data_IF_900661374250
#
_entry.id   IF_900661374250
#
_cell.length_a   1.000
_cell.length_b   1.000
_cell.length_c   1.000
_cell.angle_alpha   90.00
_cell.angle_beta   90.00
_cell.angle_gamma   90.00
#
_symmetry.space_group_name_H-M   'P 1'
#
loop_
_entity.id
_entity.type
_entity.pdbx_description
1 polymer ?
#
# COMPACT_ATOMS: atom_id res chain seq x y z
N UNK A 1 5.94 -9.58 2.05
CA UNK A 1 6.95 -10.16 1.24
C UNK A 1 7.55 -8.65 0.96
N UNK A 2 8.66 -8.62 1.28
CA UNK A 2 9.31 -7.17 0.92
C UNK A 2 9.32 -7.07 -0.55
N UNK A 3 9.24 -5.78 -0.95
CA UNK A 3 8.97 -5.36 -2.50
C UNK A 3 10.88 -6.10 -2.67
N UNK A 4 10.33 -6.29 -4.06
CA UNK A 4 11.76 -6.56 -4.94
C UNK A 4 11.82 -4.81 -5.73
N UNK A 5 13.20 -5.01 -6.07
CA UNK A 5 13.93 -4.03 -6.56
C UNK A 5 13.09 -3.06 -7.40
N UNK A 6 12.00 -3.98 -8.63
CA UNK A 6 11.57 -3.23 -9.72
C UNK A 6 10.07 -2.37 -9.18
N UNK A 7 9.41 -3.13 -8.03
CA UNK A 7 8.24 -3.01 -7.50
C UNK A 7 8.51 -1.62 -6.63
N UNK A 8 9.43 -1.54 -6.05
CA UNK A 8 10.33 -0.15 -5.23
C UNK A 8 10.41 0.58 -6.00
N UNK A 9 11.30 0.43 -7.79
CA UNK A 9 10.77 2.13 -8.36
C UNK A 9 9.62 2.96 -8.26
N UNK A 10 8.79 1.50 -8.92
CA UNK A 10 7.20 1.80 -9.27
C UNK A 10 6.98 2.34 -8.31
N UNK A 11 6.29 2.08 -7.35
CA UNK A 11 6.22 2.39 -5.92
C UNK A 11 6.44 3.96 -5.23
N UNK A 12 7.60 4.00 -5.60
CA UNK A 12 7.69 5.48 -4.96
C UNK A 12 7.76 6.37 -6.45
N UNK A 13 7.88 6.30 -7.48
CA UNK A 13 6.69 7.30 -8.64
C UNK A 13 5.30 7.40 -8.25
N UNK A 14 4.97 5.98 -7.77
CA UNK A 14 3.61 6.52 -7.56
C UNK A 14 2.96 7.04 -6.31
N UNK A 15 3.69 6.63 -5.60
CA UNK A 15 3.71 7.38 -4.07
C UNK A 15 4.89 7.44 -2.97
N UNK A 16 5.52 9.27 -3.92
CA UNK A 16 6.65 9.32 -3.17
C UNK A 16 6.69 9.97 -1.97
N UNK A 17 5.44 10.04 -1.42
CA UNK A 17 5.48 10.38 0.42
C UNK A 17 5.60 9.40 1.23
N UNK A 18 5.36 8.02 0.58
CA UNK A 18 5.58 6.98 1.45
C UNK A 18 6.90 6.37 1.77
N UNK A 19 6.56 5.84 3.26
CA UNK A 19 8.04 5.36 3.63
C UNK A 19 7.49 3.83 2.79
N UNK A 20 8.99 2.82 2.54
CA UNK A 20 8.88 1.49 2.26
C UNK A 20 7.99 0.53 2.74
N UNK A 21 7.95 0.93 4.30
CA UNK A 21 7.01 -0.26 4.85
C UNK A 21 5.59 0.50 4.80
N UNK A 22 5.40 1.24 4.80
CA UNK A 22 3.76 2.26 3.98
C UNK A 22 3.43 1.15 2.67
N UNK A 23 4.63 1.05 1.71
CA UNK A 23 5.04 0.61 0.46
C UNK A 23 4.17 -0.81 0.24
N UNK A 24 4.97 -1.36 1.45
CA UNK A 24 4.48 -2.92 1.49
C UNK A 24 3.01 -3.43 2.45
N UNK A 25 3.06 -2.28 3.26
CA UNK A 25 1.45 -2.47 3.71
C UNK A 25 0.60 -2.26 3.09
N UNK A 26 0.61 -1.01 1.98
CA UNK A 26 -0.44 -0.90 1.07
C UNK A 26 -0.81 -1.91 0.15
N UNK A 27 0.47 -2.05 -0.57
CA UNK A 27 0.15 -3.46 -1.71
C UNK A 27 -0.42 -4.36 -1.04
N UNK A 28 0.40 -4.62 0.11
CA UNK A 28 -0.27 -6.51 0.64
C UNK A 28 -2.26 -6.49 0.77
N UNK A 29 -2.28 -5.13 1.70
CA UNK A 29 -3.62 -4.73 2.06
C UNK A 29 -4.79 -4.48 0.51
N UNK A 30 -3.91 -4.03 -0.11
CA UNK A 30 -4.70 -3.86 -1.60
C UNK A 30 -4.58 -4.86 -2.45
N UNK A 31 -3.77 -6.16 -2.00
CA UNK A 31 -4.03 -7.59 -2.86
C UNK A 31 -5.06 -8.16 -2.08
N UNK A 32 -5.56 -7.85 -0.71
CA UNK A 32 -7.18 -8.26 -0.21
C UNK A 32 -6.86 -8.70 1.29
N UNK A 33 -5.40 -8.70 2.11
CA UNK A 33 -4.38 -9.28 2.97
C UNK A 33 -5.56 -8.42 4.53
N UNK A 34 -5.68 -9.14 5.13
CA UNK A 34 -6.96 -8.56 6.31
C UNK A 34 -5.34 -7.90 7.30
N UNK A 35 -5.65 -6.96 8.36
CA UNK A 35 -4.77 -6.50 9.76
C UNK A 35 -4.18 -7.81 10.07
N UNK A 36 -4.47 -9.14 9.79
CA UNK A 36 -4.11 -9.96 11.23
C UNK A 36 -3.34 -11.12 10.24
N UNK A 37 -3.66 -10.82 8.68
CA UNK A 37 -2.89 -11.59 8.27
C UNK A 37 -1.55 -10.89 7.82
N UNK A 38 -1.35 -9.22 7.63
CA UNK A 38 -0.63 -8.15 7.70
C UNK A 38 0.33 -8.07 9.10
N UNK A 39 -0.20 -8.53 9.87
CA UNK A 39 0.56 -8.55 11.12
C UNK A 39 1.40 -9.92 11.13
N UNK A 40 0.95 -10.79 10.80
CA UNK A 40 1.96 -12.19 11.27
C UNK A 40 2.76 -12.05 10.07
N UNK A 41 2.55 -11.83 8.88
CA UNK A 41 3.38 -11.56 7.36
C UNK A 41 4.68 -10.43 7.86
N UNK A 42 4.16 -9.37 8.61
CA UNK A 42 4.54 -8.06 8.54
C UNK A 42 5.66 -8.92 10.00
N UNK A 43 5.28 -9.78 10.71
CA UNK A 43 5.94 -9.65 12.04
C UNK A 43 6.06 -8.32 13.27
N UNK A 44 5.07 -7.96 12.85
CA UNK A 44 4.85 -6.63 13.94
C UNK A 44 3.48 -6.88 14.55
N UNK A 45 3.07 -5.93 15.38
CA UNK A 45 1.96 -5.93 16.38
C UNK A 45 0.85 -5.21 15.45
N UNK A 46 -0.78 -6.05 15.84
CA UNK A 46 -1.74 -5.22 15.58
C UNK A 46 -2.14 -3.67 15.35
N UNK A 47 -1.48 -3.07 16.26
CA UNK A 47 -1.37 -1.62 16.27
C UNK A 47 -0.46 -1.34 15.84
N UNK A 48 0.60 -1.34 15.27
CA UNK A 48 1.35 -1.27 14.43
C UNK A 48 0.71 -1.22 12.69
N UNK A 49 0.44 -2.11 12.79
CA UNK A 49 -0.39 -2.38 11.14
C UNK A 49 -1.65 -1.18 10.96
N UNK A 50 -2.31 -1.21 12.01
CA UNK A 50 -3.70 -0.36 12.47
C UNK A 50 -3.27 0.87 12.51
N UNK A 51 -2.22 1.43 12.68
CA UNK A 51 -1.52 2.42 12.53
C UNK A 51 -0.57 3.16 11.33
N UNK A 52 -0.19 1.93 10.37
CA UNK A 52 -0.02 2.21 8.81
C UNK A 52 -0.86 2.52 8.21
N UNK A 53 -2.04 2.05 8.38
CA UNK A 53 -3.45 2.04 8.04
C UNK A 53 -4.17 3.65 8.00
N UNK A 54 -3.96 3.92 9.55
CA UNK A 54 -4.26 4.85 9.90
C UNK A 54 -3.65 6.35 9.21
N UNK A 55 -2.42 5.95 8.88
CA UNK A 55 -1.54 7.10 8.32
C UNK A 55 -2.05 6.93 6.62
N UNK A 56 -1.82 5.82 6.09
CA UNK A 56 -2.07 6.16 5.03
C UNK A 56 -3.83 6.52 4.84
N UNK A 57 -4.52 6.62 5.17
CA UNK A 57 -5.79 6.97 5.46
C UNK A 57 -5.94 8.87 5.47
N UNK A 58 -5.04 9.13 6.26
CA UNK A 58 -4.69 10.70 6.49
C UNK A 58 -3.99 11.14 5.56
N UNK A 59 -3.05 10.15 5.11
CA UNK A 59 -2.16 10.97 3.66
C UNK A 59 -2.95 10.91 2.68
N UNK A 60 -3.71 10.08 2.45
CA UNK A 60 -5.24 9.97 0.57
C UNK A 60 -6.20 10.45 0.94
N UNK A 61 -6.86 11.18 2.87
CA UNK A 61 -8.43 11.72 2.97
C UNK A 61 -9.28 10.89 2.77
N UNK A 62 -8.73 9.03 3.08
CA UNK A 62 -10.09 8.33 3.30
C UNK A 62 -10.26 8.29 4.48
N UNK A 63 -11.98 7.96 4.23
CA UNK A 63 -12.83 7.85 5.34
C UNK A 63 -12.54 6.59 5.91
N UNK A 64 -12.48 5.81 4.96
CA UNK A 64 -12.80 4.32 5.40
C UNK A 64 -11.01 3.48 5.04
N UNK A 65 -10.27 2.81 5.55
CA UNK A 65 -9.44 1.86 4.76
C UNK A 65 -9.59 0.96 3.78
N UNK A 66 -10.62 0.66 3.04
CA UNK A 66 -11.22 0.03 2.08
C UNK A 66 -10.83 1.27 0.99
N UNK A 67 -11.03 2.30 1.00
CA UNK A 67 -10.45 3.23 0.08
C UNK A 67 -9.16 3.18 -0.84
N UNK A 68 -8.51 2.59 0.35
CA UNK A 68 -6.84 2.58 -0.12
C UNK A 68 -6.49 1.58 -1.44
N UNK A 69 -7.51 0.44 -1.19
CA UNK A 69 -7.64 -0.58 -2.02
C UNK A 69 -7.99 0.32 -3.38
N UNK A 70 -8.67 1.21 -3.77
CA UNK A 70 -9.05 1.48 -4.74
C UNK A 70 -7.65 2.39 -5.28
N UNK A 71 -7.64 3.57 -4.07
CA UNK A 71 -6.23 4.65 -4.89
C UNK A 71 -5.21 3.95 -5.59
N UNK A 72 -4.95 2.62 -4.64
CA UNK A 72 -3.80 1.71 -4.95
C UNK A 72 -4.08 0.98 -6.22
N UNK A 73 -4.91 0.81 -6.48
CA UNK A 73 -5.57 -0.15 -8.10
C UNK A 73 -5.54 1.02 -8.78
N UNK A 74 -6.19 2.14 -8.63
CA UNK A 74 -6.03 3.34 -9.51
C UNK A 74 -4.80 3.59 -10.18
N UNK A 75 -4.20 3.94 -9.04
CA UNK A 75 -2.79 4.56 -9.65
C UNK A 75 -2.01 3.41 -10.36
N UNK A 76 -2.02 2.02 -10.33
CA UNK A 76 -1.23 0.91 -10.54
C UNK A 76 -1.99 1.04 -12.16
N UNK A 77 -3.27 1.01 -12.35
CA UNK A 77 -4.36 0.82 -13.71
C UNK A 77 -3.43 2.29 -14.41
N UNK A 78 -3.38 3.06 -14.02
CA UNK A 78 -3.22 4.22 -14.83
C UNK A 78 -1.79 3.97 -14.78
N UNK A 79 -0.91 3.74 -14.61
CA UNK A 79 0.73 3.54 -14.36
C UNK A 79 0.74 2.54 -15.65
N UNK A 80 -0.20 1.27 -15.73
CA UNK A 80 0.11 0.16 -16.95
C UNK A 80 -0.57 0.69 -17.95
N UNK A 81 -1.39 1.77 -18.26
CA UNK A 81 -2.13 2.27 -19.43
C UNK A 81 -1.00 3.37 -19.85
N UNK A 82 -0.04 4.44 -18.98
CA UNK A 82 0.28 4.88 -19.25
C UNK A 82 1.98 4.21 -20.26
N UNK A 83 2.20 2.94 -19.88
CA UNK A 83 3.09 2.14 -20.76
C UNK A 83 2.82 1.36 -21.84
N UNK A 84 1.34 1.36 -21.82
CA UNK A 84 0.78 0.33 -22.76
C UNK A 84 0.59 1.54 -23.95
N UNK A 85 1.27 3.07 -24.07
CA UNK A 85 0.71 3.70 -25.14
C UNK A 85 2.11 3.91 -26.22
#
# INVERSE_FOLDING_TARGET
>A
MPLNKSEITIFRELFPTLTQRQLEVMKDFSLGMTPSQLQAKADCSRTAIERHLADLRAEFGCTSSNEIRTIFLNKLLIQVLRNSI
#
